data_IF_971992350365
#
_entry.id   IF_971992350365
#
_cell.length_a   1.000
_cell.length_b   1.000
_cell.length_c   1.000
_cell.angle_alpha   90.00
_cell.angle_beta   90.00
_cell.angle_gamma   90.00
#
_symmetry.space_group_name_H-M   'P 1'
#
loop_
_entity.id
_entity.type
_entity.pdbx_description
1 polymer ?
#
# COMPACT_ATOMS: atom_id res chain seq x y z
N UNK A 1 -2.54 -6.57 10.40
CA UNK A 1 -0.91 -7.29 10.93
C UNK A 1 -0.25 -7.90 11.92
N UNK A 2 0.29 -8.66 12.02
CA UNK A 2 0.53 -8.60 13.36
C UNK A 2 1.51 -7.44 14.11
N UNK A 3 1.36 -7.88 15.97
CA UNK A 3 2.24 -7.21 16.61
C UNK A 3 3.42 -8.05 16.72
N UNK A 4 3.71 -9.38 16.39
CA UNK A 4 4.90 -10.26 16.63
C UNK A 4 5.61 -10.63 15.57
N UNK A 5 6.90 -10.35 15.37
CA UNK A 5 7.94 -10.91 14.95
C UNK A 5 7.24 -11.63 13.20
N UNK A 6 7.21 -11.57 12.76
CA UNK A 6 6.35 -11.56 11.21
C UNK A 6 6.48 -10.68 10.52
N UNK A 7 6.23 -11.15 9.23
CA UNK A 7 5.34 -10.31 7.70
C UNK A 7 3.96 -9.66 7.93
N UNK A 8 4.29 -8.01 8.03
CA UNK A 8 3.32 -7.30 8.55
C UNK A 8 2.53 -6.77 7.53
N UNK A 9 2.44 -7.00 6.48
CA UNK A 9 1.35 -6.90 5.17
C UNK A 9 2.71 -7.44 4.01
N UNK A 10 2.06 -6.98 2.83
CA UNK A 10 2.58 -7.55 1.22
C UNK A 10 2.05 -6.21 0.80
N UNK A 11 2.49 -5.84 -0.28
CA UNK A 11 1.94 -4.10 -0.95
C UNK A 11 1.94 -4.98 -2.50
N UNK A 12 1.25 -4.50 -3.34
CA UNK A 12 1.43 -4.35 -4.67
C UNK A 12 0.86 -3.39 -5.31
N UNK A 13 2.40 -2.77 -6.17
CA UNK A 13 2.21 -1.69 -7.17
C UNK A 13 1.31 -1.72 -7.89
N UNK A 14 -0.18 -0.52 -7.95
CA UNK A 14 -1.21 -0.92 -8.80
C UNK A 14 -1.24 0.71 -9.94
N UNK A 15 -1.51 0.93 -11.32
CA UNK A 15 -1.68 2.01 -11.75
C UNK A 15 -2.68 3.33 -11.15
N UNK A 16 -3.52 2.86 -10.57
CA UNK A 16 -4.44 3.24 -9.50
C UNK A 16 -5.29 2.16 -8.84
N UNK A 17 -5.03 3.39 -7.65
CA UNK A 17 -5.95 2.61 -6.30
C UNK A 17 -7.29 2.22 -6.59
N UNK A 18 -7.95 3.20 -7.08
CA UNK A 18 -9.18 3.78 -6.93
C UNK A 18 -10.39 2.45 -8.32
N UNK A 19 -9.38 2.34 -9.45
CA UNK A 19 -9.90 1.63 -10.21
C UNK A 19 -9.60 0.15 -9.56
N UNK A 20 -8.53 -0.20 -8.96
CA UNK A 20 -8.31 -1.50 -8.29
C UNK A 20 -9.21 -1.93 -7.99
N UNK A 21 -9.63 -0.88 -6.47
CA UNK A 21 -10.82 -0.79 -5.93
C UNK A 21 -12.37 -0.88 -6.32
N UNK A 22 -12.35 -0.76 -7.72
CA UNK A 22 -14.07 -0.78 -7.87
C UNK A 22 -13.92 -2.00 -9.15
N UNK A 23 -12.71 -2.38 -9.43
CA UNK A 23 -12.39 -4.00 -9.89
C UNK A 23 -13.26 -5.27 -9.04
N UNK A 24 -12.26 -4.82 -7.83
CA UNK A 24 -12.82 -5.93 -6.72
C UNK A 24 -13.83 -5.67 -6.11
N UNK A 25 -14.51 -4.57 -6.41
CA UNK A 25 -16.14 -4.23 -5.63
C UNK A 25 -16.48 -4.77 -4.11
N UNK A 26 -17.68 -5.65 -3.80
CA UNK A 26 -17.26 -5.95 -2.60
C UNK A 26 -16.38 -6.76 -1.65
N UNK A 27 -15.60 -7.58 -2.49
CA UNK A 27 -14.41 -8.24 -2.42
C UNK A 27 -13.23 -7.44 -1.17
N UNK A 28 -13.28 -6.12 -1.97
CA UNK A 28 -12.35 -5.17 -1.37
C UNK A 28 -12.70 -4.88 0.61
N UNK A 29 -12.36 -5.45 1.08
CA UNK A 29 -12.39 -5.29 2.66
C UNK A 29 -11.02 -4.62 2.91
N UNK A 30 -11.71 -3.34 2.98
CA UNK A 30 -10.74 -2.20 3.59
C UNK A 30 -10.31 -1.92 5.03
N UNK A 31 -9.08 -2.28 5.17
CA UNK A 31 -8.65 -1.98 6.53
C UNK A 31 -8.25 -0.62 7.09
N UNK A 32 -7.65 0.01 6.44
CA UNK A 32 -7.47 1.18 6.63
C UNK A 32 -7.16 1.81 5.13
N UNK A 33 -6.75 3.28 5.29
CA UNK A 33 -6.85 4.27 4.07
C UNK A 33 -8.35 4.65 3.37
N UNK A 34 -8.21 4.75 1.90
CA UNK A 34 -7.44 5.42 1.21
C UNK A 34 -6.48 6.65 1.94
N UNK A 35 -5.22 6.63 1.46
CA UNK A 35 -4.50 7.20 2.00
C UNK A 35 -3.75 8.34 1.00
N UNK A 36 -3.50 9.64 0.37
CA UNK A 36 -2.65 10.34 -0.15
C UNK A 36 -1.25 10.98 0.38
N UNK A 37 -0.56 10.56 -0.13
CA UNK A 37 0.80 11.33 0.44
C UNK A 37 1.64 11.76 -0.82
N UNK A 38 0.99 12.62 -1.50
CA UNK A 38 1.64 13.81 -2.13
C UNK A 38 2.82 14.46 -1.66
N UNK A 39 2.47 14.82 -0.59
CA UNK A 39 3.62 15.30 0.85
C UNK A 39 4.72 14.76 0.61
N UNK A 40 5.02 13.46 0.39
CA UNK A 40 6.09 12.53 0.67
C UNK A 40 6.63 12.37 -1.15
N UNK A 41 5.79 11.71 -1.77
CA UNK A 41 5.62 11.16 -2.92
C UNK A 41 4.95 11.40 -4.30
N UNK A 42 4.55 12.64 -4.66
CA UNK A 42 3.56 13.04 -5.98
C UNK A 42 3.16 12.19 -6.63
N UNK A 43 1.75 11.91 -6.17
CA UNK A 43 0.88 10.78 -6.73
C UNK A 43 0.53 9.17 -6.43
N UNK A 44 1.75 9.10 -4.72
CA UNK A 44 1.64 8.45 -4.08
C UNK A 44 0.56 8.20 -3.22
N UNK A 45 -0.46 7.17 -3.55
CA UNK A 45 -1.77 6.81 -2.79
C UNK A 45 -1.91 5.37 -2.25
N UNK A 46 -1.90 5.08 -0.90
CA UNK A 46 -2.07 3.63 -0.57
C UNK A 46 -3.78 3.53 0.21
N UNK A 47 -3.67 2.07 0.14
CA UNK A 47 -4.81 1.66 0.62
C UNK A 47 -4.72 0.08 1.38
N UNK A 48 -5.26 -0.86 2.36
CA UNK A 48 -4.79 -1.57 2.92
C UNK A 48 -6.25 -2.05 2.79
N UNK A 49 -6.23 -3.34 2.51
CA UNK A 49 -7.03 -4.96 2.37
C UNK A 49 -6.98 -5.64 3.32
N UNK A 50 -7.52 -6.61 3.96
CA UNK A 50 -7.56 -7.67 4.45
C UNK A 50 -7.97 -8.96 3.56
N UNK A 51 -7.20 -10.09 3.55
CA UNK A 51 -7.89 -11.17 2.69
C UNK A 51 -8.76 -12.41 3.30
N UNK A 52 -9.35 -13.12 2.99
CA UNK A 52 -10.00 -14.13 4.15
C UNK A 52 -9.39 -14.65 5.04
N UNK A 53 -8.10 -14.87 5.12
CA UNK A 53 -7.53 -15.23 6.06
C UNK A 53 -6.86 -14.06 7.20
N UNK A 54 -7.27 -12.88 6.94
CA UNK A 54 -6.81 -11.82 7.72
C UNK A 54 -5.23 -10.93 7.43
N UNK A 55 -4.77 -11.89 6.52
CA UNK A 55 -3.33 -11.08 5.65
C UNK A 55 -3.95 -9.64 5.24
N UNK A 56 -2.57 -8.59 5.87
CA UNK A 56 -2.66 -7.48 5.48
C UNK A 56 -2.29 -7.12 4.05
N UNK A 57 -2.92 -7.03 2.89
CA UNK A 57 -2.35 -6.53 1.77
C UNK A 57 -2.52 -4.78 1.25
N UNK A 58 -1.13 -4.05 1.03
CA UNK A 58 -1.18 -2.76 0.33
C UNK A 58 -1.35 -2.79 -0.80
N UNK A 59 -2.11 -1.68 -1.64
CA UNK A 59 -2.05 -1.72 -2.96
C UNK A 59 -1.93 0.12 -3.04
N UNK A 60 -0.10 0.01 -3.49
CA UNK A 60 0.40 1.22 -3.65
C UNK A 60 0.31 1.78 -5.20
N UNK A 61 -0.57 2.81 -5.25
CA UNK A 61 0.05 3.62 -6.85
C UNK A 61 0.43 4.65 -6.72
N UNK A 62 2.27 4.84 -7.58
CA UNK A 62 2.90 5.90 -7.76
C UNK A 62 4.11 6.03 -6.50
N UNK A 63 4.16 4.91 -6.29
CA UNK A 63 5.80 4.82 -5.75
C UNK A 63 6.75 5.05 -6.15
N UNK A 64 7.20 5.69 -6.20
CA UNK A 64 8.72 5.63 -6.72
C UNK A 64 10.02 5.41 -5.48
N UNK A 65 11.19 4.98 -6.05
CA UNK A 65 12.45 4.97 -4.83
C UNK A 65 12.96 6.31 -5.36
N UNK A 66 13.58 6.86 -4.41
CA UNK A 66 14.60 8.12 -4.96
C UNK A 66 15.36 7.53 -5.56
N UNK A 67 16.27 8.28 -6.51
CA UNK A 67 17.10 8.30 -7.64
C UNK A 67 18.74 8.58 -7.01
N UNK A 68 18.44 9.44 -6.24
CA UNK A 68 20.07 9.39 -4.98
C UNK A 68 20.16 9.44 -3.80
N UNK A 69 19.32 8.79 -3.01
CA UNK A 69 19.03 8.90 -1.63
C UNK A 69 20.27 8.87 -0.78
N UNK A 70 20.94 9.54 0.36
CA UNK A 70 21.68 9.81 0.97
C UNK A 70 22.44 8.60 1.29
N UNK A 71 23.74 9.02 1.36
CA UNK A 71 24.31 7.22 2.08
C UNK A 71 24.23 7.00 3.46
N UNK A 72 23.80 5.42 3.03
CA UNK A 72 23.85 4.65 4.79
C UNK A 72 24.82 5.14 5.16
N UNK A 73 24.91 5.87 6.19
CA UNK A 73 25.94 6.32 7.83
C UNK A 73 25.44 4.70 8.43
N UNK A 74 26.58 3.65 8.65
CA UNK A 74 26.39 2.48 9.46
C UNK A 74 26.76 3.22 10.98
#
# INVERSE_FOLDING_TARGET
GPWYPGWRHIAFAVDSVDAKLAEMGDAANITLGPFDFDDFIKGWRGVWLADPEGNIIELAQGYVDEENPPPLNG
#
